data_IF_301291611290
#
_entry.id   IF_301291611290
#
_cell.length_a   1.000
_cell.length_b   1.000
_cell.length_c   1.000
_cell.angle_alpha   90.00
_cell.angle_beta   90.00
_cell.angle_gamma   90.00
#
_symmetry.space_group_name_H-M   'P 1'
#
loop_
_entity.id
_entity.type
_entity.pdbx_description
1 polymer ?
#
# COMPACT_ATOMS: atom_id res chain seq x y z
N UNK A 1 -7.25 21.15 -1.84
CA UNK A 1 -7.44 20.09 -2.79
C UNK A 1 -8.02 18.94 -2.51
N UNK A 2 -9.04 18.20 -3.18
CA UNK A 2 -9.53 17.19 -2.61
C UNK A 2 -9.14 15.43 -3.13
N UNK A 3 -9.08 15.27 -2.31
CA UNK A 3 -7.70 13.82 -2.43
C UNK A 3 -8.60 13.00 -2.99
N UNK A 4 -8.40 12.76 -3.97
CA UNK A 4 -8.96 11.00 -4.83
C UNK A 4 -9.32 9.99 -3.93
N UNK A 5 -10.48 9.42 -3.97
CA UNK A 5 -10.97 7.81 -3.39
C UNK A 5 -10.56 6.84 -4.09
N UNK A 6 -9.48 5.47 -3.92
CA UNK A 6 -9.33 4.25 -4.74
C UNK A 6 -10.38 3.19 -4.23
N UNK A 7 -11.70 3.53 -5.71
CA UNK A 7 -12.96 2.47 -5.08
C UNK A 7 -12.85 0.98 -5.37
N UNK A 8 -11.38 0.31 -6.14
CA UNK A 8 -11.58 -0.38 -6.35
C UNK A 8 -10.92 -2.00 -5.09
N UNK A 9 -11.98 -2.77 -5.66
CA UNK A 9 -11.49 -3.91 -4.80
C UNK A 9 -10.65 -4.89 -5.27
N UNK A 10 -9.59 -4.62 -4.13
CA UNK A 10 -8.43 -5.67 -4.80
C UNK A 10 -8.77 -7.27 -4.93
N UNK A 11 -8.12 -8.31 -5.21
CA UNK A 11 -8.72 -9.67 -5.21
C UNK A 11 -8.22 -10.48 -4.20
N UNK A 12 -8.88 -11.20 -3.51
CA UNK A 12 -8.69 -12.36 -2.35
C UNK A 12 -7.41 -12.94 -2.17
N UNK A 13 -6.26 -12.55 -2.75
CA UNK A 13 -5.08 -12.49 -2.35
C UNK A 13 -4.58 -10.97 -2.10
N UNK A 14 -5.06 -10.15 -1.37
CA UNK A 14 -4.22 -9.60 -0.86
C UNK A 14 -3.90 -9.33 0.56
N UNK A 15 -2.20 -9.13 0.29
CA UNK A 15 -1.54 -9.75 1.56
C UNK A 15 -0.83 -8.71 2.51
N UNK A 16 -1.74 -8.23 3.53
CA UNK A 16 -0.76 -6.89 4.40
C UNK A 16 0.64 -7.69 4.91
N UNK A 17 1.66 -6.57 4.74
CA UNK A 17 3.29 -6.72 5.21
C UNK A 17 3.14 -5.71 6.26
N UNK A 18 2.71 -5.74 7.77
CA UNK A 18 2.50 -5.11 8.41
C UNK A 18 4.20 -4.77 9.30
N UNK A 19 5.05 -4.28 9.23
CA UNK A 19 6.20 -3.54 9.35
C UNK A 19 6.51 -2.51 10.84
N UNK A 20 7.15 -2.54 11.62
CA UNK A 20 7.13 -2.64 12.81
C UNK A 20 8.42 -1.62 13.09
N UNK A 21 8.29 -0.93 13.08
CA UNK A 21 9.90 0.18 13.44
C UNK A 21 10.22 0.32 14.69
N UNK A 22 11.03 -0.35 15.29
CA UNK A 22 11.58 -0.38 16.94
C UNK A 22 12.99 -0.29 16.94
N UNK A 23 13.06 0.30 17.56
CA UNK A 23 14.64 1.14 18.44
C UNK A 23 15.05 -0.32 19.69
N UNK A 24 16.37 -0.84 19.39
CA UNK A 24 16.61 -1.61 20.38
C UNK A 24 17.51 -1.17 20.86
N UNK A 25 18.03 -1.56 22.50
CA UNK A 25 19.04 -0.62 23.06
C UNK A 25 20.14 -2.25 23.54
N UNK A 26 20.50 -2.63 23.32
CA UNK A 26 21.30 -3.66 23.78
C UNK A 26 22.37 -3.62 24.70
N UNK A 27 22.09 -3.86 26.31
CA UNK A 27 23.31 -3.70 27.19
C UNK A 27 24.11 -4.90 27.36
N UNK A 28 25.33 -5.21 27.93
CA UNK A 28 26.06 -6.21 27.88
C UNK A 28 26.01 -7.40 28.49
N UNK A 29 24.53 -7.01 29.81
CA UNK A 29 24.28 -7.77 30.41
C UNK A 29 23.26 -9.01 29.88
N UNK A 30 22.98 -8.94 28.26
CA UNK A 30 21.72 -9.68 28.11
C UNK A 30 20.80 -8.76 27.74
N UNK A 31 20.55 -7.69 28.73
CA UNK A 31 19.31 -7.13 28.54
C UNK A 31 18.93 -6.01 27.27
N UNK A 32 17.78 -6.19 26.74
CA UNK A 32 17.62 -5.60 25.67
C UNK A 32 16.40 -4.15 25.53
N UNK A 33 16.41 -3.38 26.08
CA UNK A 33 15.41 -2.23 25.61
C UNK A 33 14.71 -2.29 24.26
N UNK A 34 13.20 -2.21 24.00
CA UNK A 34 12.49 -2.14 22.53
C UNK A 34 11.81 -0.80 22.94
N UNK A 35 11.83 0.29 22.17
CA UNK A 35 10.49 1.43 22.02
C UNK A 35 10.27 1.59 20.62
N UNK A 36 9.26 2.36 20.78
CA UNK A 36 8.73 2.61 18.69
C UNK A 36 9.81 3.66 18.59
N UNK A 37 10.19 2.99 16.81
CA UNK A 37 11.18 4.60 16.41
C UNK A 37 10.10 5.47 15.43
N UNK A 38 10.29 6.52 16.22
CA UNK A 38 9.09 7.53 15.11
C UNK A 38 7.35 7.90 15.85
N UNK A 39 7.44 9.18 15.41
CA UNK A 39 5.82 9.13 15.52
C UNK A 39 4.91 8.17 15.35
N UNK A 40 5.71 7.53 13.74
CA UNK A 40 4.68 6.17 13.20
C UNK A 40 5.31 5.37 13.50
N UNK A 41 5.12 4.51 14.36
CA UNK A 41 6.11 3.33 14.38
C UNK A 41 6.02 2.07 14.01
N UNK A 42 4.49 2.37 12.94
CA UNK A 42 3.80 1.40 12.47
C UNK A 42 3.75 1.72 10.71
N UNK A 43 4.45 1.01 10.40
CA UNK A 43 3.87 1.48 8.46
C UNK A 43 3.51 0.50 7.75
N UNK A 44 2.06 -0.03 8.00
CA UNK A 44 1.36 -1.07 7.44
C UNK A 44 1.53 -0.95 5.84
N UNK A 45 1.82 -2.07 5.33
CA UNK A 45 2.26 -2.03 3.63
C UNK A 45 1.12 -3.09 3.39
N UNK A 46 0.40 -2.83 2.22
CA UNK A 46 -0.27 -3.68 1.87
C UNK A 46 0.37 -4.02 0.39
N UNK A 47 0.61 -5.04 -0.28
CA UNK A 47 0.59 -5.77 -1.38
C UNK A 47 -0.71 -5.90 -1.68
N UNK A 48 -1.05 -5.32 -3.37
CA UNK A 48 -2.66 -5.60 -3.55
C UNK A 48 -2.60 -6.13 -4.74
N UNK A 49 -3.28 -7.06 -5.35
CA UNK A 49 -3.31 -6.81 -7.04
C UNK A 49 -4.63 -7.11 -7.26
N UNK A 50 -5.13 -6.69 -8.56
CA UNK A 50 -6.22 -6.29 -9.34
C UNK A 50 -5.84 -7.02 -10.67
N UNK A 51 -6.80 -7.89 -11.15
CA UNK A 51 -6.77 -8.70 -12.17
C UNK A 51 -8.11 -8.52 -13.08
N UNK A 52 -7.98 -8.43 -14.40
CA UNK A 52 -9.31 -7.90 -15.05
C UNK A 52 -9.20 -7.76 -16.31
N UNK A 53 -10.45 -7.34 -16.94
CA UNK A 53 -10.26 -7.06 -18.62
C UNK A 53 -9.33 -5.43 -18.44
N UNK A 54 -8.81 -5.59 -20.13
CA UNK A 54 -7.94 -4.03 -20.83
C UNK A 54 -8.47 -2.94 -20.15
N UNK A 55 -10.11 -2.92 -20.23
CA UNK A 55 -10.21 -1.49 -19.42
C UNK A 55 -10.21 -1.23 -17.82
N UNK A 56 -10.73 -2.45 -17.25
CA UNK A 56 -10.65 -2.23 -15.74
C UNK A 56 -9.08 -1.77 -15.42
N UNK A 57 -7.90 -2.17 -16.20
CA UNK A 57 -6.80 -2.63 -15.54
C UNK A 57 -6.32 -1.26 -16.14
N UNK A 58 -6.46 -0.45 -17.38
CA UNK A 58 -6.28 0.64 -18.14
C UNK A 58 -6.60 1.95 -17.10
N UNK A 59 -8.27 1.73 -16.08
CA UNK A 59 -8.34 2.70 -15.16
C UNK A 59 -7.65 2.83 -13.71
N UNK A 60 -7.54 1.85 -13.38
CA UNK A 60 -6.25 1.53 -12.28
C UNK A 60 -4.92 2.35 -12.58
N UNK A 61 -4.45 2.07 -13.66
CA UNK A 61 -2.81 2.05 -13.97
C UNK A 61 -2.85 3.61 -13.85
N UNK A 62 -4.49 4.54 -14.52
CA UNK A 62 -4.64 5.70 -15.13
C UNK A 62 -4.80 6.30 -13.83
N UNK A 63 -5.23 5.95 -12.90
CA UNK A 63 -5.53 6.71 -11.55
C UNK A 63 -3.96 6.64 -11.13
N UNK A 64 -3.61 5.58 -10.55
CA UNK A 64 -2.03 5.71 -10.41
C UNK A 64 -1.17 6.62 -10.82
N UNK A 65 -0.95 6.63 -11.99
CA UNK A 65 -0.15 7.56 -13.04
C UNK A 65 -0.59 8.89 -12.40
N UNK A 66 -2.01 9.49 -12.36
CA UNK A 66 -1.91 10.70 -11.39
C UNK A 66 -1.65 11.08 -10.89
N UNK A 67 -1.21 9.69 -10.02
CA UNK A 67 -1.00 10.11 -8.30
C UNK A 67 0.63 10.02 -8.30
N UNK A 68 1.38 9.84 -8.89
CA UNK A 68 2.68 9.72 -9.74
C UNK A 68 3.50 9.71 -8.70
N UNK A 69 3.29 8.28 -7.42
CA UNK A 69 4.38 7.72 -6.69
C UNK A 69 4.39 8.52 -5.15
N UNK A 70 3.76 9.96 -5.17
CA UNK A 70 3.75 11.10 -4.13
C UNK A 70 2.62 11.50 -3.45
N UNK A 71 0.93 11.34 -4.40
CA UNK A 71 0.16 11.49 -4.15
C UNK A 71 -0.21 10.98 -3.16
N UNK A 72 -0.86 10.75 -1.90
CA UNK A 72 -1.82 10.39 -1.47
C UNK A 72 -3.41 10.15 -2.24
N UNK A 73 -3.80 8.82 -1.43
CA UNK A 73 -5.24 8.61 -2.38
C UNK A 73 -5.90 8.52 -1.23
N UNK A 74 -7.40 8.82 -0.24
CA UNK A 74 -8.44 7.73 0.25
C UNK A 74 -8.21 6.31 -0.08
N UNK A 75 -7.94 5.65 0.51
CA UNK A 75 -8.48 4.00 0.43
C UNK A 75 -8.80 3.44 1.69
N UNK A 76 -10.09 2.50 1.94
CA UNK A 76 -9.98 1.54 2.73
C UNK A 76 -9.63 0.42 2.52
N UNK A 77 -8.33 -0.31 3.13
CA UNK A 77 -8.00 -1.81 3.18
C UNK A 77 -9.30 -2.56 4.11
N UNK A 78 -9.27 -3.45 3.42
CA UNK A 78 -10.08 -5.13 4.00
C UNK A 78 -9.61 -4.52 5.80
N UNK A 79 -10.28 -5.09 6.58
CA UNK A 79 -10.42 -4.81 8.03
C UNK A 79 -9.66 -4.19 8.54
N UNK A 80 -9.47 -2.60 8.36
CA UNK A 80 -8.76 -1.39 8.36
C UNK A 80 -9.74 -0.10 8.30
N UNK A 81 -9.99 0.78 8.85
CA UNK A 81 -10.39 1.94 8.77
C UNK A 81 -9.89 2.47 7.48
N UNK A 82 -10.67 3.94 6.63
CA UNK A 82 -10.15 4.85 5.48
C UNK A 82 -8.91 5.62 5.83
N UNK A 83 -7.82 4.98 5.48
CA UNK A 83 -7.08 6.10 5.62
C UNK A 83 -6.32 6.57 3.91
N UNK A 84 -5.23 7.55 4.66
CA UNK A 84 -4.19 8.03 3.33
C UNK A 84 -3.55 7.15 3.14
N UNK A 85 -2.94 6.45 1.97
CA UNK A 85 -2.51 5.47 0.90
C UNK A 85 -1.74 5.95 0.01
N UNK A 86 -0.25 5.64 -0.39
CA UNK A 86 -0.19 6.21 -1.61
C UNK A 86 1.02 4.73 -2.26
N UNK A 87 1.49 4.52 -3.18
CA UNK A 87 1.74 3.88 -4.45
C UNK A 87 2.81 4.13 -4.83
N UNK A 88 4.09 3.65 -4.96
CA UNK A 88 5.17 4.30 -5.34
C UNK A 88 5.40 3.35 -6.71
N UNK A 89 5.14 2.35 -7.06
CA UNK A 89 5.17 1.45 -8.01
C UNK A 89 3.84 0.83 -7.86
N UNK A 90 3.97 -0.04 -9.65
CA UNK A 90 3.36 -1.06 -9.51
C UNK A 90 3.08 -2.11 -10.78
N UNK A 91 3.02 -2.99 -11.16
CA UNK A 91 3.55 -3.83 -11.88
C UNK A 91 2.63 -4.22 -12.64
N UNK A 92 2.48 -4.71 -14.21
CA UNK A 92 1.39 -5.09 -15.08
C UNK A 92 1.81 -6.98 -15.57
N UNK A 93 1.29 -7.35 -15.42
CA UNK A 93 1.44 -8.75 -16.15
C UNK A 93 0.00 -9.62 -16.88
N UNK A 94 0.64 -9.99 -18.10
CA UNK A 94 -0.36 -10.55 -18.84
C UNK A 94 -0.51 -12.04 -19.02
N UNK A 95 -1.96 -12.49 -19.04
CA UNK A 95 -2.41 -13.57 -18.62
C UNK A 95 -2.59 -14.53 -19.95
N UNK A 96 -2.82 -13.50 -21.16
CA UNK A 96 -3.31 -13.92 -22.59
C UNK A 96 -5.06 -14.51 -21.95
N UNK A 97 -5.77 -14.13 -23.24
CA UNK A 97 -7.37 -14.28 -23.02
C UNK A 97 -7.63 -12.68 -22.52
N UNK A 98 -7.13 -11.98 -22.95
CA UNK A 98 -7.27 -10.17 -22.91
C UNK A 98 -7.51 -9.62 -21.12
N UNK A 99 -7.11 -10.66 -20.18
CA UNK A 99 -6.58 -10.77 -18.66
C UNK A 99 -5.24 -10.35 -18.43
N UNK A 100 -5.66 -8.98 -17.90
CA UNK A 100 -4.07 -8.49 -17.41
C UNK A 100 -4.65 -8.47 -15.72
N UNK A 101 -2.80 -8.67 -14.71
CA UNK A 101 -3.00 -8.40 -13.78
C UNK A 101 -2.18 -7.08 -13.25
N UNK A 102 -2.72 -6.31 -12.53
CA UNK A 102 -1.83 -5.05 -12.05
C UNK A 102 -1.50 -5.63 -10.41
N UNK A 103 0.00 -5.37 -10.06
CA UNK A 103 0.08 -5.39 -8.65
C UNK A 103 0.75 -4.58 -8.34
N UNK A 104 0.42 -3.82 -7.12
CA UNK A 104 0.99 -2.55 -6.12
C UNK A 104 1.04 -2.70 -5.00
N UNK A 105 2.03 -1.80 -3.98
CA UNK A 105 2.36 -1.63 -3.15
C UNK A 105 1.74 -0.72 -2.58
N UNK A 106 0.48 -0.22 -1.82
CA UNK A 106 0.32 0.66 -1.16
C UNK A 106 0.57 1.01 0.25
N UNK A 107 1.72 1.90 0.78
CA UNK A 107 2.49 2.52 1.64
C UNK A 107 1.37 3.85 2.69
N UNK A 108 1.51 3.56 3.95
CA UNK A 108 0.81 4.63 4.38
C UNK A 108 1.34 5.92 4.42
N UNK A 109 0.43 6.39 3.98
CA UNK A 109 0.82 8.28 4.12
C UNK A 109 0.34 9.33 5.11
N UNK A 110 1.07 9.89 5.73
CA UNK A 110 0.52 11.17 7.05
C UNK A 110 0.56 12.59 6.39
N UNK A 111 0.00 13.29 6.53
CA UNK A 111 -0.67 14.75 6.22
C UNK A 111 0.59 15.21 7.02
N UNK A 112 1.51 16.45 7.54
CA UNK A 112 1.21 17.42 8.89
C UNK A 112 0.44 17.90 9.48
#
# INVERSE_FOLDING_TARGET
MAVETFSWCPKVASQVDTSFRTRKAQFGDGYTQVAGDGINPVTPQWSVSFTGDEAYIQAIKNFLNRHAGWKSFIWKPPLEPSGLWRAESFQISTHGNKKYTLSSTFIQAYHP
#
